data_IF_398987588455
#
_entry.id   IF_398987588455
#
_cell.length_a   1.000
_cell.length_b   1.000
_cell.length_c   1.000
_cell.angle_alpha   90.00
_cell.angle_beta   90.00
_cell.angle_gamma   90.00
#
_symmetry.space_group_name_H-M   'P 1'
#
loop_
_entity.id
_entity.type
_entity.pdbx_description
1 polymer ?
#
# COMPACT_ATOMS: atom_id res chain seq x y z
N UNK A 1 -27.38 -1.99 15.52
CA UNK A 1 -26.42 -2.82 14.59
C UNK A 1 -25.22 -1.54 14.12
N UNK A 2 -24.23 -2.30 14.34
CA UNK A 2 -22.65 -1.43 14.20
C UNK A 2 -22.14 -2.15 12.97
N UNK A 3 -21.97 -1.80 12.03
CA UNK A 3 -21.48 -2.39 10.76
C UNK A 3 -20.30 -1.96 10.26
N UNK A 4 -20.01 -0.87 10.67
CA UNK A 4 -18.76 -0.04 10.08
C UNK A 4 -17.26 0.05 10.95
N UNK A 5 -17.29 -1.20 11.76
CA UNK A 5 -15.89 -0.76 12.35
C UNK A 5 -14.99 -2.06 11.79
N UNK A 6 -15.24 -3.19 11.81
CA UNK A 6 -14.11 -3.68 11.31
C UNK A 6 -13.62 -3.67 9.59
N UNK A 7 -13.74 -3.10 9.16
CA UNK A 7 -13.46 -2.65 7.92
C UNK A 7 -12.66 -0.83 7.84
N UNK A 8 -12.80 -0.23 8.93
CA UNK A 8 -11.74 0.94 9.12
C UNK A 8 -10.04 0.49 9.22
N UNK A 9 -10.53 -0.55 10.25
CA UNK A 9 -9.27 -0.51 11.00
C UNK A 9 -8.52 -1.78 9.83
N UNK A 10 -9.27 -2.22 9.09
CA UNK A 10 -8.66 -3.17 8.26
C UNK A 10 -7.87 -2.33 7.22
N UNK A 11 -8.83 -1.19 6.36
CA UNK A 11 -8.44 -0.26 5.69
C UNK A 11 -6.92 0.72 6.13
N UNK A 12 -6.86 0.71 7.20
CA UNK A 12 -5.77 1.58 8.26
C UNK A 12 -4.84 0.56 7.94
N UNK A 13 -4.92 -0.37 8.23
CA UNK A 13 -3.58 -1.84 8.36
C UNK A 13 -3.03 -1.90 7.06
N UNK A 14 -3.96 -1.74 5.79
CA UNK A 14 -3.98 -1.53 4.22
C UNK A 14 -2.43 -0.87 4.21
N UNK A 15 -2.83 0.25 4.38
CA UNK A 15 -2.13 1.83 4.18
C UNK A 15 -1.20 1.70 4.94
N UNK A 16 -0.98 1.32 5.90
CA UNK A 16 0.16 1.09 7.17
C UNK A 16 1.36 -0.19 6.54
N UNK A 17 0.73 -1.14 5.68
CA UNK A 17 1.60 -2.60 5.01
C UNK A 17 1.96 -1.92 4.23
N UNK A 18 1.53 -0.79 3.25
CA UNK A 18 2.08 0.35 2.05
C UNK A 18 2.92 0.78 2.68
N UNK A 19 3.15 1.53 3.59
CA UNK A 19 4.29 2.72 4.21
C UNK A 19 5.08 1.71 4.46
N UNK A 20 5.08 0.53 5.61
CA UNK A 20 6.42 -0.02 5.79
C UNK A 20 6.70 -0.68 4.95
N UNK A 21 6.09 -1.65 3.21
CA UNK A 21 7.05 -1.80 2.29
C UNK A 21 7.26 -1.10 1.62
N UNK A 22 7.03 -0.05 1.80
CA UNK A 22 7.48 1.16 0.32
C UNK A 22 8.69 1.84 1.56
N UNK A 23 9.42 2.37 2.58
CA UNK A 23 10.56 2.43 3.30
C UNK A 23 11.32 1.39 3.34
N UNK A 24 11.06 0.12 3.18
CA UNK A 24 11.78 -1.08 2.77
C UNK A 24 12.57 -1.10 1.48
N UNK A 25 11.08 -0.78 0.99
CA UNK A 25 11.80 -0.96 -0.94
C UNK A 25 12.97 0.51 -1.12
N UNK A 26 12.38 1.49 -0.57
CA UNK A 26 13.61 2.94 -0.76
C UNK A 26 15.04 2.69 0.21
N UNK A 27 14.95 1.89 1.28
CA UNK A 27 16.58 1.63 2.23
C UNK A 27 17.07 0.22 0.93
N UNK A 28 16.27 -0.39 0.92
CA UNK A 28 17.04 -1.33 0.38
C UNK A 28 17.52 -0.81 -1.32
N UNK A 29 16.63 -0.06 -2.33
CA UNK A 29 17.30 0.68 -3.28
C UNK A 29 18.76 1.80 -2.77
N UNK A 30 18.71 2.19 -1.59
CA UNK A 30 19.42 3.24 -1.23
C UNK A 30 20.85 2.24 -1.03
N UNK A 31 20.52 1.00 -0.31
CA UNK A 31 21.73 0.10 -0.32
C UNK A 31 22.48 -0.32 -1.49
N UNK A 32 21.66 -0.82 -2.48
CA UNK A 32 22.12 -0.83 -3.58
C UNK A 32 22.76 0.43 -4.71
N UNK A 33 22.49 1.03 -4.60
CA UNK A 33 23.14 2.65 -5.06
C UNK A 33 22.83 3.63 -3.79
N UNK A 34 23.71 4.24 -3.55
CA UNK A 34 23.85 5.39 -2.48
C UNK A 34 23.51 6.59 -3.51
N UNK A 35 23.55 6.60 -4.19
CA UNK A 35 23.30 7.72 -5.39
C UNK A 35 21.41 7.56 -5.52
N UNK A 36 20.82 6.68 -5.41
CA UNK A 36 19.09 6.67 -5.51
C UNK A 36 18.93 7.63 -4.41
N UNK A 37 17.47 8.72 -5.04
CA UNK A 37 17.14 9.68 -4.14
C UNK A 37 16.03 9.03 -3.51
N UNK A 38 16.35 9.26 -1.90
CA UNK A 38 14.60 8.31 -1.37
C UNK A 38 13.16 8.90 -2.03
N UNK A 39 12.72 8.35 -2.37
CA UNK A 39 11.02 8.63 -2.73
C UNK A 39 10.03 8.46 -1.85
N UNK A 40 9.79 9.10 -1.18
CA UNK A 40 8.60 9.41 0.32
C UNK A 40 7.67 8.71 -0.18
N UNK A 41 6.90 7.68 0.67
CA UNK A 41 5.82 7.51 0.51
C UNK A 41 4.62 7.61 0.07
N UNK A 42 4.31 9.01 0.89
CA UNK A 42 3.26 9.84 0.34
C UNK A 42 3.67 10.78 -0.91
N UNK A 43 2.69 11.17 -2.28
CA UNK A 43 1.52 10.86 -1.81
C UNK A 43 1.40 9.78 -2.43
N UNK A 44 0.32 8.91 -2.47
CA UNK A 44 0.04 7.67 -2.69
C UNK A 44 -0.37 7.51 -4.43
N UNK A 45 0.69 7.17 -4.88
CA UNK A 45 0.24 6.49 -6.60
C UNK A 45 -0.36 5.43 -6.65
N UNK A 46 -0.98 5.92 -8.62
CA UNK A 46 -1.03 4.12 -8.97
C UNK A 46 0.45 3.53 -8.86
N UNK A 47 1.44 4.17 -9.53
CA UNK A 47 2.94 3.42 -9.59
C UNK A 47 3.11 2.72 -8.63
N UNK A 48 3.42 3.50 -6.98
CA UNK A 48 3.81 3.26 -6.12
C UNK A 48 2.88 1.88 -5.47
N UNK A 49 2.00 2.09 -6.02
CA UNK A 49 0.83 0.94 -5.45
C UNK A 49 0.83 -0.70 -6.32
N UNK A 50 1.28 -0.36 -7.84
CA UNK A 50 1.42 -1.03 -8.52
C UNK A 50 2.88 -2.53 -8.15
N UNK A 51 3.65 -1.28 -7.72
CA UNK A 51 4.87 -1.99 -7.00
C UNK A 51 4.54 -2.52 -5.96
N UNK A 52 3.97 -2.39 -4.99
CA UNK A 52 3.24 -2.61 -3.63
C UNK A 52 2.76 -4.44 -3.63
N UNK A 53 1.88 -4.15 -4.88
CA UNK A 53 0.79 -5.16 -5.41
C UNK A 53 1.88 -6.37 -6.02
N UNK A 54 2.78 -5.85 -6.27
CA UNK A 54 3.34 -7.06 -7.00
C UNK A 54 4.56 -7.72 -5.87
N UNK A 55 5.06 -6.98 -4.73
CA UNK A 55 5.34 -7.64 -3.76
C UNK A 55 4.21 -8.31 -3.08
N UNK A 56 2.95 -7.76 -2.59
CA UNK A 56 1.72 -8.81 -1.93
C UNK A 56 1.34 -9.84 -2.84
N UNK A 57 1.16 -9.83 -4.26
CA UNK A 57 1.39 -11.32 -4.58
C UNK A 57 2.13 -11.77 -4.80
N UNK A 58 3.32 -11.67 -5.08
CA UNK A 58 4.49 -13.15 -4.79
C UNK A 58 5.03 -13.25 -3.30
N UNK A 59 4.38 -12.66 -2.44
CA UNK A 59 4.01 -13.07 -0.96
C UNK A 59 3.64 -14.51 -0.54
N UNK A 60 4.33 -15.17 -0.02
CA UNK A 60 3.19 -16.35 0.80
C UNK A 60 2.70 -15.74 2.04
N UNK A 61 1.05 -16.51 2.13
CA UNK A 61 0.33 -15.71 3.30
C UNK A 61 1.22 -16.44 4.29
N UNK A 62 0.95 -15.48 5.53
CA UNK A 62 1.26 -15.57 6.97
C UNK A 62 0.08 -16.35 7.46
N UNK A 63 0.38 -17.20 8.40
CA UNK A 63 -0.62 -17.79 9.76
C UNK A 63 -0.40 -16.89 10.66
N UNK A 64 -1.75 -17.21 10.94
CA UNK A 64 -1.76 -16.22 12.62
C UNK A 64 -1.15 -16.10 13.42
N UNK A 65 0.44 -16.92 13.30
CA UNK A 65 2.06 -16.81 14.15
C UNK A 65 2.70 -15.77 13.14
N UNK A 66 2.62 -15.40 12.29
CA UNK A 66 3.36 -14.80 11.45
C UNK A 66 4.62 -15.18 10.68
N UNK A 67 4.37 -16.73 10.38
CA UNK A 67 5.05 -17.85 9.92
C UNK A 67 4.47 -18.15 8.63
N UNK A 68 5.42 -17.95 7.07
CA UNK A 68 5.24 -17.98 5.80
C UNK A 68 4.51 -19.53 5.53
N UNK A 69 3.01 -19.71 4.98
CA UNK A 69 2.72 -20.78 4.15
C UNK A 69 3.04 -21.10 2.95
N UNK A 70 4.20 -21.87 2.93
CA UNK A 70 5.05 -22.23 1.81
C UNK A 70 3.62 -22.77 0.41
N UNK A 71 3.41 -22.33 -0.74
CA UNK A 71 2.47 -23.02 -1.79
C UNK A 71 0.89 -21.82 -1.80
N UNK A 72 0.65 -21.03 -1.08
CA UNK A 72 -0.32 -20.22 -0.84
C UNK A 72 0.01 -19.08 -1.27
N UNK A 73 -0.63 -18.38 -1.77
CA UNK A 73 -1.02 -16.98 -2.76
C UNK A 73 -1.94 -15.63 -1.98
N UNK A 74 -2.01 -14.55 -1.61
CA UNK A 74 -2.79 -13.79 -0.91
C UNK A 74 -3.83 -13.61 -1.85
N UNK A 75 -5.25 -14.17 -1.43
CA UNK A 75 -6.51 -14.30 -1.71
C UNK A 75 -6.68 -13.23 -2.63
N UNK A 76 -7.83 -12.97 -4.01
CA UNK A 76 -7.71 -12.30 -5.21
C UNK A 76 -8.24 -10.99 -4.16
N UNK A 77 -9.36 -11.38 -2.94
CA UNK A 77 -10.56 -10.72 -2.07
C UNK A 77 -9.72 -9.30 -1.29
N UNK A 78 -8.09 -10.05 -0.89
CA UNK A 78 -7.64 -9.14 0.30
C UNK A 78 -6.37 -8.21 -0.84
N UNK A 79 -6.03 -8.62 -1.96
CA UNK A 79 -5.94 -7.80 -2.83
C UNK A 79 -6.99 -6.07 -3.55
N UNK A 80 -8.27 -6.94 -3.21
CA UNK A 80 -9.25 -6.14 -3.72
C UNK A 80 -9.39 -5.03 -2.78
N UNK A 81 -9.51 -6.06 -1.61
CA UNK A 81 -9.49 -4.65 -0.62
C UNK A 81 -8.51 -3.83 0.08
N UNK A 82 -7.35 -3.99 -0.06
CA UNK A 82 -6.03 -3.09 -0.38
C UNK A 82 -6.28 -2.32 -1.27
N UNK A 83 -6.75 -2.50 -2.84
CA UNK A 83 -6.85 -1.51 -3.61
C UNK A 83 -7.66 -0.56 -3.25
N UNK A 84 -8.75 -1.14 -2.73
CA UNK A 84 -10.11 -0.31 -2.10
C UNK A 84 -9.23 0.46 -0.76
N UNK A 85 -8.74 -0.02 -0.21
CA UNK A 85 -8.03 0.93 1.22
C UNK A 85 -7.44 1.62 0.78
N UNK A 86 -6.34 1.69 -0.17
CA UNK A 86 -5.50 2.79 -0.86
C UNK A 86 -6.11 4.00 -1.52
N UNK A 87 -6.97 3.74 -2.66
CA UNK A 87 -8.08 4.69 -3.09
C UNK A 87 -8.38 4.99 -2.31
N UNK A 88 -9.14 4.94 -1.14
CA UNK A 88 -10.10 5.87 -0.13
C UNK A 88 -9.18 6.68 0.24
N UNK A 89 -8.04 6.53 0.87
CA UNK A 89 -7.11 6.94 1.54
C UNK A 89 -6.76 7.94 0.33
N UNK A 90 -6.48 7.78 -0.97
CA UNK A 90 -6.11 8.80 -1.74
C UNK A 90 -7.36 10.00 -2.32
N UNK A 91 -8.40 9.78 -1.81
CA UNK A 91 -9.68 10.81 -1.98
C UNK A 91 -9.98 11.37 -0.55
N UNK A 92 -9.50 10.48 0.52
CA UNK A 92 -9.68 11.36 1.91
C UNK A 92 -8.62 12.50 1.28
N UNK A 93 -7.40 12.28 1.02
CA UNK A 93 -6.32 13.10 1.29
C UNK A 93 -6.21 13.93 -0.07
N UNK A 94 -6.85 13.89 -0.60
CA UNK A 94 -6.37 14.57 -2.32
C UNK A 94 -6.93 16.34 -2.15
N UNK A 95 -7.18 16.79 -1.46
CA UNK A 95 -7.40 17.97 -0.52
C UNK A 95 -5.86 18.62 -0.41
N UNK A 96 -5.27 18.25 0.11
CA UNK A 96 -3.95 18.09 0.71
C UNK A 96 -2.89 18.75 -0.34
N UNK A 97 -1.70 19.56 0.33
CA UNK A 97 -1.49 20.17 -0.78
C UNK A 97 -0.10 19.15 -1.63
N UNK A 98 0.36 18.32 -0.63
CA UNK A 98 1.02 17.18 -0.91
C UNK A 98 0.36 16.40 -1.89
N UNK A 99 -1.24 15.90 -2.02
CA UNK A 99 -1.57 15.08 -2.75
C UNK A 99 -1.91 16.11 -3.99
N UNK A 100 -2.58 17.26 -4.27
CA UNK A 100 -3.00 18.27 -4.97
C UNK A 100 -2.12 18.82 -6.15
N UNK A 101 -0.62 18.90 -5.50
CA UNK A 101 0.32 19.53 -6.35
C UNK A 101 0.96 17.79 -7.23
N UNK A 102 0.57 16.87 -7.33
CA UNK A 102 0.79 15.63 -7.83
C UNK A 102 -0.45 15.02 -8.66
N UNK A 103 -0.18 15.67 -10.44
CA UNK A 103 -1.54 15.18 -11.00
C UNK A 103 -1.74 13.63 -11.45
N UNK A 104 -0.70 12.60 -10.83
CA UNK A 104 -0.65 11.29 -10.60
C UNK A 104 -2.17 10.68 -9.34
N UNK A 105 -1.87 11.80 -8.44
CA UNK A 105 -2.82 11.32 -7.23
C UNK A 105 -4.52 11.60 -7.64
N UNK A 106 -4.68 12.40 -8.98
CA UNK A 106 -6.18 13.07 -9.13
C UNK A 106 -6.93 11.76 -10.01
N UNK A 107 -8.01 10.97 -8.84
CA UNK A 107 -8.83 10.42 -9.21
C UNK A 107 -9.88 11.80 -10.37
N UNK A 108 -9.90 11.26 -11.34
CA UNK A 108 -11.06 12.35 -12.11
C UNK A 108 -12.54 10.59 -12.18
N UNK A 109 -13.35 10.86 -11.27
CA UNK A 109 -14.06 9.85 -11.64
C UNK A 109 -15.14 10.59 -12.43
#
# INVERSE_FOLDING_TARGET
MSEGKGTDDAYKQHVKDYKVFWEKDQAAKAKEDPSHALVPAYPIVGAKVALFLQYKISRPKCNHCGEDLPGTSIGKESIKQTVSALQLHMQEHQHLPEYAACHNTQILL
#
